data_IF_176466239693
#
_entry.id   IF_176466239693
#
_cell.length_a   1.000
_cell.length_b   1.000
_cell.length_c   1.000
_cell.angle_alpha   90.00
_cell.angle_beta   90.00
_cell.angle_gamma   90.00
#
_symmetry.space_group_name_H-M   'P 1'
#
loop_
_entity.id
_entity.type
_entity.pdbx_description
1 polymer ?
#
# COMPACT_ATOMS: atom_id res chain seq x y z
N UNK A 1 -12.60 11.92 21.94
CA UNK A 1 -12.36 10.67 21.86
C UNK A 1 -11.59 9.84 22.70
N UNK A 2 -11.92 8.59 22.90
CA UNK A 2 -10.85 7.57 23.39
C UNK A 2 -9.83 7.89 23.76
N UNK A 3 -8.36 7.61 24.24
CA UNK A 3 -7.59 7.75 24.84
C UNK A 3 -6.64 6.64 25.38
N UNK A 4 -5.67 5.66 24.39
CA UNK A 4 -5.17 4.58 25.23
C UNK A 4 -3.57 5.11 25.24
N UNK A 5 -3.23 4.82 26.30
CA UNK A 5 -1.75 5.27 26.69
C UNK A 5 -0.56 4.27 26.96
N UNK A 6 -1.49 3.22 26.96
CA UNK A 6 -0.75 1.84 27.08
C UNK A 6 -0.68 1.10 26.17
N UNK A 7 0.40 -0.11 25.68
CA UNK A 7 0.65 -1.00 24.55
C UNK A 7 -0.43 -2.11 24.87
N UNK A 8 -0.76 -2.29 23.80
CA UNK A 8 -2.35 -3.38 23.56
C UNK A 8 -1.82 -4.74 22.12
N UNK A 9 -2.14 -5.53 22.99
CA UNK A 9 -1.56 -6.88 22.03
C UNK A 9 -3.08 -6.93 21.40
N UNK A 10 -3.64 -6.97 20.64
CA UNK A 10 -4.49 -7.27 19.82
C UNK A 10 -4.92 -8.38 19.00
N UNK A 11 -4.87 -9.88 20.04
CA UNK A 11 -5.05 -11.10 19.13
C UNK A 11 -6.23 -12.07 18.29
N UNK A 12 -7.22 -10.99 18.76
CA UNK A 12 -8.49 -12.05 18.55
C UNK A 12 -9.58 -10.73 18.76
N UNK A 13 -11.14 -11.37 18.56
CA UNK A 13 -12.22 -9.90 18.32
C UNK A 13 -12.50 -9.43 17.71
N UNK A 14 -13.22 -8.14 18.52
CA UNK A 14 -13.56 -6.86 17.53
C UNK A 14 -13.50 -6.02 18.53
N UNK A 15 -12.99 -5.09 18.07
CA UNK A 15 -12.49 -3.57 18.80
C UNK A 15 -13.00 -2.53 17.59
N UNK A 16 -14.20 -1.92 18.36
CA UNK A 16 -15.14 -0.88 17.81
C UNK A 16 -14.69 0.21 18.14
N UNK A 17 -14.43 1.58 17.44
CA UNK A 17 -14.21 2.61 17.13
C UNK A 17 -15.38 3.21 16.73
N UNK A 18 -16.30 3.29 17.18
CA UNK A 18 -17.74 4.61 16.96
C UNK A 18 -17.12 5.71 16.59
N UNK A 19 -16.40 6.39 16.99
CA UNK A 19 -15.90 8.23 16.67
C UNK A 19 -14.60 8.25 16.52
N UNK A 20 -13.66 9.15 17.33
CA UNK A 20 -12.30 9.70 17.42
C UNK A 20 -11.76 8.94 18.48
N UNK A 21 -10.72 7.76 18.19
CA UNK A 21 -9.58 7.28 19.23
C UNK A 21 -8.32 7.62 19.31
N UNK A 22 -7.43 8.16 19.99
CA UNK A 22 -5.99 7.94 19.95
C UNK A 22 -4.88 6.66 20.38
N UNK A 23 -4.51 6.32 20.52
CA UNK A 23 -3.40 4.96 20.95
C UNK A 23 -1.77 5.58 20.69
N UNK A 24 -1.28 5.68 21.85
CA UNK A 24 0.29 6.36 22.05
C UNK A 24 0.83 5.50 22.48
N UNK A 25 0.62 4.02 23.17
CA UNK A 25 1.32 3.15 23.19
C UNK A 25 1.16 2.58 21.72
N UNK A 26 1.95 1.28 21.79
CA UNK A 26 2.23 0.47 20.61
C UNK A 26 1.09 -0.53 20.35
N UNK A 27 0.86 -0.87 18.99
CA UNK A 27 -0.17 -1.72 18.54
C UNK A 27 0.12 -3.00 18.18
N UNK A 28 0.32 -4.30 19.28
CA UNK A 28 0.63 -5.12 18.43
C UNK A 28 -0.50 -6.08 17.89
N UNK A 29 -0.48 -5.97 16.35
CA UNK A 29 -1.93 -6.37 16.03
C UNK A 29 -1.68 -7.85 15.38
N UNK A 30 -2.39 -9.22 16.16
CA UNK A 30 -1.55 -10.44 15.59
C UNK A 30 -3.13 -11.15 15.31
N UNK A 31 -4.62 -10.55 15.29
CA UNK A 31 -5.81 -10.93 14.67
C UNK A 31 -6.82 -10.17 15.28
N UNK A 32 -7.96 -10.13 15.02
CA UNK A 32 -9.74 -9.81 14.98
C UNK A 32 -9.34 -8.42 13.83
N UNK A 33 -10.30 -7.93 14.43
CA UNK A 33 -11.06 -6.55 13.25
C UNK A 33 -11.28 -5.69 14.25
N UNK A 34 -10.89 -4.47 13.91
CA UNK A 34 -10.87 -2.92 14.10
C UNK A 34 -11.68 -2.28 12.87
N UNK A 35 -13.23 -2.06 13.88
CA UNK A 35 -14.04 -1.58 13.06
C UNK A 35 -15.10 -0.37 13.73
N UNK A 36 -16.13 -0.32 13.40
CA UNK A 36 -16.97 0.75 14.19
C UNK A 36 -17.63 2.42 13.27
N UNK A 37 -16.92 2.16 12.23
CA UNK A 37 -17.14 3.34 11.14
C UNK A 37 -16.43 4.50 11.87
N UNK A 38 -15.47 4.42 12.76
CA UNK A 38 -14.45 5.57 13.20
C UNK A 38 -13.40 5.77 12.74
N UNK A 39 -12.12 6.64 13.52
CA UNK A 39 -11.09 6.68 13.21
C UNK A 39 -10.12 6.46 14.82
N UNK A 40 -8.94 5.58 14.32
CA UNK A 40 -7.92 5.71 15.03
C UNK A 40 -6.51 5.65 14.76
N UNK A 41 -6.36 7.23 15.53
CA UNK A 41 -5.20 7.20 15.21
C UNK A 41 -3.97 6.57 16.23
N UNK A 42 -3.10 6.11 15.74
CA UNK A 42 -1.83 5.29 16.13
C UNK A 42 -0.68 6.39 16.12
N UNK A 43 -0.11 6.61 17.65
CA UNK A 43 0.93 7.16 17.66
C UNK A 43 2.22 6.46 17.92
N UNK A 44 2.01 5.32 18.68
CA UNK A 44 2.76 4.12 18.59
C UNK A 44 3.15 3.29 17.47
N UNK A 45 3.99 2.18 18.01
CA UNK A 45 4.52 1.35 16.85
C UNK A 45 3.26 0.60 16.34
N UNK A 46 2.94 0.54 15.59
CA UNK A 46 2.34 -0.75 14.71
C UNK A 46 2.86 -1.67 14.15
N UNK A 47 2.64 -2.97 15.15
CA UNK A 47 3.43 -4.53 14.18
C UNK A 47 2.32 -5.05 14.31
N UNK A 48 1.89 -5.47 12.94
CA UNK A 48 0.72 -6.43 12.06
C UNK A 48 1.32 -7.87 11.66
N UNK A 49 0.93 -8.61 12.69
CA UNK A 49 1.81 -9.85 12.53
C UNK A 49 0.61 -11.09 12.34
N UNK A 50 1.20 -12.35 12.27
CA UNK A 50 0.46 -13.49 12.89
C UNK A 50 0.35 -14.47 11.74
N UNK A 51 -0.28 -15.60 11.84
CA UNK A 51 -0.19 -16.89 11.26
C UNK A 51 -0.90 -16.77 10.15
N UNK A 52 -1.98 -17.54 9.21
CA UNK A 52 -2.65 -17.95 8.38
C UNK A 52 -4.00 -16.98 8.36
N UNK A 53 -4.71 -16.14 9.78
CA UNK A 53 -5.77 -16.25 9.27
C UNK A 53 -5.88 -14.50 8.88
N UNK A 54 -6.81 -13.93 8.10
CA UNK A 54 -7.18 -12.98 7.76
C UNK A 54 -7.64 -11.71 8.75
N UNK A 55 -7.41 -10.75 9.17
CA UNK A 55 -7.53 -10.06 10.24
C UNK A 55 -7.27 -8.62 9.47
N UNK A 56 -8.01 -7.12 9.52
CA UNK A 56 -7.95 -6.12 9.70
C UNK A 56 -8.80 -4.89 10.03
N UNK A 57 -8.84 -3.88 8.78
CA UNK A 57 -9.83 -3.01 9.05
C UNK A 57 -11.46 -2.93 9.00
N UNK A 58 -12.55 -3.09 8.90
CA UNK A 58 -13.61 -2.75 8.53
C UNK A 58 -14.18 -1.56 9.19
N UNK A 59 -14.93 -1.05 7.86
CA UNK A 59 -15.34 0.62 7.97
C UNK A 59 -14.91 1.23 9.03
N UNK A 60 -13.13 1.68 9.12
CA UNK A 60 -12.58 2.11 9.99
C UNK A 60 -11.12 2.07 9.37
N UNK A 61 -11.02 3.85 9.90
CA UNK A 61 -9.82 4.62 9.61
C UNK A 61 -8.67 4.44 10.22
N UNK A 62 -7.97 3.91 9.79
CA UNK A 62 -6.36 3.60 11.05
C UNK A 62 -5.65 4.65 10.47
N UNK A 63 -4.91 5.36 11.34
CA UNK A 63 -4.27 6.73 11.10
C UNK A 63 -2.84 6.55 11.84
N UNK A 64 -1.91 6.10 10.98
CA UNK A 64 -0.54 5.98 11.61
C UNK A 64 0.50 6.52 11.30
N UNK A 65 0.79 7.32 12.51
CA UNK A 65 1.70 8.81 12.49
C UNK A 65 3.20 8.48 13.09
N UNK A 66 3.32 6.90 13.64
CA UNK A 66 4.57 6.90 14.59
C UNK A 66 6.18 6.95 12.85
N UNK A 67 6.91 7.70 13.27
CA UNK A 67 8.23 8.18 12.52
C UNK A 67 9.71 7.64 12.94
N UNK A 68 8.93 6.40 13.84
CA UNK A 68 10.09 5.89 14.10
C UNK A 68 11.20 4.77 13.29
N UNK A 69 10.10 4.20 12.18
CA UNK A 69 10.68 3.14 11.16
C UNK A 69 10.52 1.99 11.76
N UNK A 70 9.83 1.61 12.71
CA UNK A 70 10.03 0.53 13.79
C UNK A 70 8.24 -0.39 13.33
N UNK A 71 7.55 0.78 12.92
CA UNK A 71 6.21 -0.14 12.37
C UNK A 71 6.09 -1.04 11.20
N UNK A 72 5.68 -1.78 11.13
CA UNK A 72 5.38 -2.93 10.14
C UNK A 72 4.05 -3.53 10.09
N UNK A 73 4.20 -4.25 8.97
CA UNK A 73 3.07 -5.50 8.61
C UNK A 73 3.83 -6.95 7.92
N UNK A 74 4.50 -7.52 8.50
CA UNK A 74 4.41 -8.84 8.41
C UNK A 74 3.65 -10.05 8.45
N UNK A 75 3.25 -10.46 7.63
CA UNK A 75 2.39 -11.28 7.55
C UNK A 75 2.40 -12.58 6.74
N UNK A 76 2.99 -13.58 6.82
CA UNK A 76 3.27 -14.83 6.50
C UNK A 76 1.96 -15.96 6.04
N UNK A 77 0.80 -15.47 5.49
CA UNK A 77 -0.41 -16.14 5.59
C UNK A 77 -1.39 -15.39 5.72
N UNK A 78 -2.57 -15.69 5.00
CA UNK A 78 -3.76 -14.81 4.73
C UNK A 78 -3.64 -13.35 4.44
N UNK A 79 -4.80 -12.56 4.59
CA UNK A 79 -4.83 -11.31 4.31
C UNK A 79 -4.87 -10.28 5.48
N UNK A 80 -4.25 -9.02 4.99
CA UNK A 80 -4.88 -7.96 5.55
C UNK A 80 -5.74 -7.20 5.23
N UNK A 81 -7.04 -7.41 5.91
CA UNK A 81 -8.56 -7.10 5.66
C UNK A 81 -8.56 -5.45 5.62
N UNK A 82 -8.43 -4.90 4.54
CA UNK A 82 -9.61 -3.53 4.21
C UNK A 82 -10.86 -3.67 3.50
N UNK A 83 -11.88 -3.53 4.61
CA UNK A 83 -13.14 -3.83 4.10
C UNK A 83 -13.99 -2.03 4.19
N UNK A 84 -14.77 -2.23 3.17
CA UNK A 84 -15.30 -1.11 3.24
C UNK A 84 -14.85 -0.05 2.87
N UNK A 85 -15.48 1.17 2.32
CA UNK A 85 -14.91 2.64 1.97
C UNK A 85 -14.42 3.30 2.84
N UNK A 86 -14.87 2.78 4.03
CA UNK A 86 -13.87 3.80 5.48
C UNK A 86 -13.00 2.76 5.98
N UNK A 87 -12.51 1.39 5.55
CA UNK A 87 -11.43 0.57 5.96
C UNK A 87 -10.32 1.08 5.24
N UNK A 88 -10.01 2.32 6.09
CA UNK A 88 -8.24 3.20 5.40
C UNK A 88 -7.32 2.95 6.59
N UNK A 89 -6.34 2.04 5.82
CA UNK A 89 -5.18 2.41 6.70
C UNK A 89 -4.00 3.73 5.93
N UNK A 90 -4.13 4.72 6.70
CA UNK A 90 -3.48 5.72 6.14
C UNK A 90 -1.93 6.26 7.45
N UNK A 91 -1.04 5.33 6.19
CA UNK A 91 0.18 6.05 6.81
C UNK A 91 0.73 7.49 6.52
N UNK A 92 0.28 8.62 7.45
CA UNK A 92 0.23 9.57 7.53
C UNK A 92 1.60 10.43 7.17
N UNK A 93 1.59 11.28 6.63
CA UNK A 93 2.56 12.46 6.05
C UNK A 93 3.78 12.39 7.28
N UNK A 94 4.90 12.36 7.17
CA UNK A 94 5.70 12.41 8.23
C UNK A 94 6.41 10.74 8.81
N UNK A 95 5.30 9.62 8.30
CA UNK A 95 5.25 8.56 9.11
C UNK A 95 5.87 7.56 8.59
N UNK A 96 6.48 6.42 8.66
CA UNK A 96 7.07 5.43 8.25
C UNK A 96 6.91 3.84 8.92
N UNK A 97 6.43 3.60 7.69
CA UNK A 97 5.37 2.21 7.65
C UNK A 97 6.34 1.32 6.84
N UNK A 98 7.06 -0.57 7.13
CA UNK A 98 8.04 -1.23 6.76
C UNK A 98 6.28 -2.22 6.05
N UNK A 99 6.52 -2.78 5.27
CA UNK A 99 5.87 -4.04 4.69
C UNK A 99 6.96 -5.24 4.23
N UNK A 100 7.09 -6.44 4.83
CA UNK A 100 8.43 -6.90 5.37
C UNK A 100 7.61 -8.50 4.17
N UNK A 101 7.56 -9.14 3.43
CA UNK A 101 7.25 -10.23 2.74
C UNK A 101 8.60 -11.18 2.55
N UNK A 102 9.13 -11.58 3.35
CA UNK A 102 10.44 -12.39 4.15
C UNK A 102 10.01 -13.63 4.42
N UNK A 103 8.56 -13.51 4.96
CA UNK A 103 8.02 -15.07 5.38
C UNK A 103 7.64 -15.67 4.30
N UNK A 104 7.14 -14.96 2.87
CA UNK A 104 6.17 -15.29 1.71
C UNK A 104 5.09 -13.90 0.91
N UNK A 105 4.74 -14.40 0.61
CA UNK A 105 3.43 -13.56 -0.20
C UNK A 105 2.71 -13.20 0.74
N UNK A 106 2.40 -11.58 0.73
CA UNK A 106 1.67 -11.29 1.51
C UNK A 106 0.40 -9.93 0.70
N UNK A 107 -0.93 -9.52 1.45
CA UNK A 107 -1.60 -8.46 0.65
C UNK A 107 -2.44 -7.72 1.73
N UNK A 108 -2.93 -7.02 0.74
CA UNK A 108 -4.65 -6.53 0.96
C UNK A 108 -5.36 -7.24 0.45
N UNK A 109 -6.89 -7.51 1.20
CA UNK A 109 -8.07 -8.16 0.24
C UNK A 109 -8.87 -7.70 1.34
N UNK A 110 -10.25 -8.14 0.54
CA UNK A 110 -11.33 -8.16 0.75
C UNK A 110 -12.54 -9.01 -0.10
N UNK A 111 -13.24 -9.83 0.34
CA UNK A 111 -13.46 -10.98 0.10
C UNK A 111 -15.21 -10.93 -0.85
N UNK A 112 -16.02 -9.76 -0.48
CA UNK A 112 -16.99 -9.52 -0.75
C UNK A 112 -17.58 -8.02 -0.42
N UNK A 113 -17.83 -6.94 -1.53
CA UNK A 113 -18.25 -5.28 -1.79
C UNK A 113 -17.20 -4.90 -2.20
N UNK A 114 -17.23 -3.42 -1.66
CA UNK A 114 -16.33 -2.37 -1.27
C UNK A 114 -14.97 -2.97 -0.75
N UNK A 115 -14.12 -2.93 -1.09
CA UNK A 115 -12.87 -2.77 -0.77
C UNK A 115 -12.17 -1.38 0.09
N UNK A 116 -11.78 -1.45 0.78
CA UNK A 116 -11.16 -0.39 1.63
C UNK A 116 -9.53 0.06 0.83
N UNK A 117 -8.60 0.97 1.78
CA UNK A 117 -7.84 1.98 0.68
C UNK A 117 -6.37 1.68 1.37
N UNK A 118 -5.70 0.90 1.11
CA UNK A 118 -3.95 1.74 1.63
C UNK A 118 -3.34 3.10 0.90
N UNK A 119 -3.64 3.97 1.80
CA UNK A 119 -2.94 5.42 1.59
C UNK A 119 -2.15 5.95 2.37
N UNK A 120 -0.68 5.98 1.43
CA UNK A 120 0.38 6.94 1.80
C UNK A 120 0.91 7.83 1.60
N UNK A 121 0.95 8.71 2.41
CA UNK A 121 1.42 9.69 2.74
C UNK A 121 2.76 10.52 2.86
N UNK A 122 3.45 9.24 4.23
CA UNK A 122 4.49 9.03 4.86
C UNK A 122 5.24 8.67 3.65
N UNK A 123 6.20 7.49 4.21
CA UNK A 123 7.38 6.75 4.06
C UNK A 123 6.61 4.96 3.97
N UNK A 124 6.56 4.04 2.86
CA UNK A 124 6.28 3.17 2.96
C UNK A 124 7.44 2.22 2.38
N UNK A 125 8.24 1.41 2.86
CA UNK A 125 9.14 0.42 2.48
C UNK A 125 8.51 -0.93 2.24
N UNK A 126 8.78 -1.48 1.17
CA UNK A 126 8.61 -2.97 0.99
C UNK A 126 9.68 -3.98 0.58
N UNK A 127 9.99 -4.59 1.94
CA UNK A 127 11.14 -5.34 1.70
C UNK A 127 11.21 -6.49 1.75
N UNK A 128 11.80 -7.45 2.19
CA UNK A 128 11.58 -9.09 1.78
C UNK A 128 11.63 -9.09 0.04
N UNK A 129 11.93 -10.98 -0.56
CA UNK A 129 12.02 -11.32 -1.14
C UNK A 129 10.34 -10.95 -2.38
N UNK A 130 9.55 -11.85 -1.21
CA UNK A 130 7.88 -11.95 -1.54
C UNK A 130 7.07 -10.89 -2.58
N UNK A 131 6.32 -10.93 -2.75
CA UNK A 131 5.40 -9.66 -3.53
C UNK A 131 4.43 -9.60 -2.69
N UNK A 132 4.46 -8.04 -2.11
CA UNK A 132 3.13 -7.45 -1.28
C UNK A 132 1.70 -7.06 -2.62
N UNK A 133 0.78 -7.48 -2.62
CA UNK A 133 -0.45 -7.46 -3.24
C UNK A 133 -1.27 -6.15 -2.70
N UNK A 134 -1.77 -5.72 -4.07
CA UNK A 134 -2.89 -4.70 -3.34
C UNK A 134 -4.12 -5.30 -4.24
N UNK A 135 -5.14 -6.43 -3.62
CA UNK A 135 -5.85 -7.16 -4.54
C UNK A 135 -7.21 -6.67 -4.41
N UNK A 136 -8.00 -6.60 -5.67
CA UNK A 136 -9.54 -6.40 -6.10
C UNK A 136 -9.95 -6.80 -4.64
N UNK A 137 -10.98 -5.85 -4.02
CA UNK A 137 -11.26 -4.76 -4.39
C UNK A 137 -10.35 -3.54 -3.64
N UNK A 138 -9.49 -3.75 -3.23
CA UNK A 138 -9.09 -2.95 -2.42
C UNK A 138 -8.02 -2.02 -3.49
N UNK A 139 -7.46 -0.73 -2.46
CA UNK A 139 -7.26 0.25 -3.23
C UNK A 139 -5.55 1.08 -2.96
N UNK A 140 -5.15 1.38 -3.95
CA UNK A 140 -4.06 2.12 -2.88
C UNK A 140 -3.54 3.57 -3.69
N UNK A 141 -3.46 4.35 -2.70
CA UNK A 141 -3.23 5.70 -2.97
C UNK A 141 -1.73 5.90 -2.83
N UNK A 142 -1.32 6.31 -3.51
CA UNK A 142 0.54 6.65 -2.92
C UNK A 142 1.01 7.79 -3.26
N UNK A 143 0.86 8.88 -2.44
CA UNK A 143 0.59 10.49 -2.47
C UNK A 143 2.21 11.14 -1.80
N UNK A 144 2.55 9.93 -1.03
CA UNK A 144 4.14 10.12 -0.03
C UNK A 144 5.24 9.01 -1.06
N UNK A 145 6.27 8.46 -0.31
CA UNK A 145 7.13 7.41 -0.72
C UNK A 145 6.76 6.12 -0.68
N UNK A 146 6.88 5.83 -1.71
CA UNK A 146 7.16 4.32 -1.99
C UNK A 146 8.26 3.67 -1.98
N UNK A 147 9.28 3.15 -1.05
CA UNK A 147 10.13 2.23 -1.71
C UNK A 147 10.29 0.83 -1.55
N UNK A 148 10.71 -0.42 -3.04
CA UNK A 148 10.34 -0.63 -3.28
C UNK A 148 12.03 -2.05 -2.86
N UNK A 149 12.19 -1.44 -2.31
CA UNK A 149 13.56 -2.14 -1.38
C UNK A 149 13.98 -3.92 -2.26
N UNK A 150 13.51 -4.47 -1.85
CA UNK A 150 13.37 -6.10 -2.56
C UNK A 150 12.05 -6.79 -3.07
N UNK A 151 11.70 -7.44 -3.97
CA UNK A 151 10.86 -8.10 -4.33
C UNK A 151 9.78 -7.33 -5.00
N UNK A 152 8.85 -7.43 -5.15
CA UNK A 152 8.07 -7.30 -5.92
C UNK A 152 6.40 -6.43 -5.33
N UNK A 153 5.96 -5.20 -5.33
CA UNK A 153 4.75 -4.41 -5.04
C UNK A 153 3.82 -4.28 -6.21
N UNK A 154 2.71 -5.46 -5.99
CA UNK A 154 1.85 -5.07 -6.99
C UNK A 154 -0.03 -5.03 -7.23
N UNK A 155 -0.42 -4.32 -7.81
CA UNK A 155 -1.70 -3.96 -8.07
C UNK A 155 -2.36 -4.29 -8.53
N UNK A 156 -3.55 -4.93 -8.76
CA UNK A 156 -3.97 -5.84 -9.21
C UNK A 156 -5.89 -5.42 -9.05
N UNK A 157 -6.57 -5.38 -10.06
CA UNK A 157 -7.70 -4.83 -10.17
C UNK A 157 -8.03 -3.40 -9.57
N UNK A 158 -9.63 -3.13 -9.77
CA UNK A 158 -9.79 -1.74 -9.00
C UNK A 158 -8.97 -0.54 -9.42
N UNK A 159 -9.25 0.54 -8.97
CA UNK A 159 -8.51 1.83 -8.99
C UNK A 159 -7.78 2.20 -8.56
N UNK A 160 -6.59 2.80 -8.79
CA UNK A 160 -5.52 3.18 -7.81
C UNK A 160 -4.79 4.47 -8.45
N UNK A 161 -4.18 5.13 -7.24
CA UNK A 161 -3.62 6.44 -7.57
C UNK A 161 -2.13 6.59 -7.34
N UNK A 162 -1.47 6.73 -8.27
CA UNK A 162 0.46 6.91 -7.88
C UNK A 162 0.28 9.17 -8.32
N UNK A 163 0.69 9.10 -7.34
CA UNK A 163 0.99 10.79 -7.52
C UNK A 163 2.14 11.14 -6.54
N UNK A 164 2.85 10.35 -5.48
CA UNK A 164 4.07 10.64 -5.03
C UNK A 164 5.48 9.80 -6.02
N UNK A 165 6.20 9.72 -5.00
CA UNK A 165 7.75 9.26 -5.32
C UNK A 165 7.09 7.64 -5.20
N UNK A 166 8.16 6.92 -6.02
CA UNK A 166 8.85 5.65 -6.12
C UNK A 166 9.68 5.11 -6.31
N UNK A 167 10.27 4.90 -5.51
CA UNK A 167 12.02 4.12 -5.67
C UNK A 167 12.34 2.47 -5.87
N UNK A 168 12.69 1.97 -6.90
CA UNK A 168 12.81 0.87 -7.15
C UNK A 168 14.47 0.31 -6.83
N UNK A 169 15.01 -0.74 -6.15
CA UNK A 169 15.98 -0.80 -6.00
C UNK A 169 16.38 -2.11 -7.09
N UNK A 170 17.70 -2.33 -7.34
CA UNK A 170 17.90 -3.11 -8.44
C UNK A 170 17.46 -4.76 -8.59
N UNK A 171 16.43 -5.45 -9.04
CA UNK A 171 16.09 -6.60 -9.05
C UNK A 171 14.76 -6.60 -8.59
N UNK A 172 14.32 -5.46 -7.93
CA UNK A 172 12.52 -5.19 -7.37
C UNK A 172 11.90 -4.77 -9.17
N UNK A 173 9.82 -4.92 -8.50
CA UNK A 173 9.11 -4.19 -9.42
C UNK A 173 8.36 -3.76 -8.84
N UNK A 174 7.97 -2.89 -9.17
CA UNK A 174 6.54 -2.21 -9.46
C UNK A 174 5.24 -3.07 -10.31
N UNK A 175 4.18 -3.51 -10.25
CA UNK A 175 3.62 -4.35 -11.09
C UNK A 175 2.16 -3.92 -11.43
N UNK A 176 1.42 -3.01 -12.55
CA UNK A 176 0.80 -2.68 -12.98
C UNK A 176 -0.14 -3.67 -13.58
N UNK A 177 -0.75 -4.88 -12.55
CA UNK A 177 -1.53 -5.99 -13.23
C UNK A 177 -2.67 -5.48 -14.16
N UNK A 178 -3.61 -6.45 -14.84
CA UNK A 178 -4.49 -6.49 -15.32
C UNK A 178 -6.15 -6.42 -14.88
N UNK A 179 -6.68 -5.79 -15.12
CA UNK A 179 -8.26 -5.09 -14.45
C UNK A 179 -7.82 -4.03 -13.94
N UNK A 180 -7.11 -3.27 -13.90
CA UNK A 180 -6.51 -2.05 -12.50
C UNK A 180 -6.97 -0.76 -13.53
N UNK A 181 -7.07 -0.06 -13.20
CA UNK A 181 -7.47 1.66 -13.57
C UNK A 181 -6.30 2.53 -12.76
N UNK A 182 -5.73 2.98 -13.48
CA UNK A 182 -4.23 3.57 -12.68
C UNK A 182 -3.74 4.94 -13.24
N UNK A 183 -4.29 5.84 -12.03
CA UNK A 183 -4.09 7.14 -12.50
C UNK A 183 -2.52 7.92 -12.10
N UNK A 184 -1.30 8.42 -13.03
CA UNK A 184 -0.58 8.69 -12.61
C UNK A 184 -0.07 10.03 -12.82
N UNK A 185 -0.15 10.88 -11.78
CA UNK A 185 -0.22 11.89 -11.54
C UNK A 185 0.95 12.71 -12.15
N UNK A 186 0.97 13.84 -12.63
CA UNK A 186 1.69 15.25 -12.79
C UNK A 186 2.91 15.03 -11.72
N UNK A 187 3.03 14.98 -10.71
CA UNK A 187 3.68 15.23 -9.81
C UNK A 187 4.42 13.80 -9.55
N UNK A 188 3.83 12.62 -9.67
CA UNK A 188 4.41 11.22 -9.86
C UNK A 188 5.69 11.41 -10.16
N UNK A 189 6.77 10.14 -9.58
CA UNK A 189 8.47 10.00 -10.01
C UNK A 189 8.54 8.72 -9.86
N UNK A 190 9.10 8.25 -10.42
CA UNK A 190 9.61 6.39 -10.42
C UNK A 190 10.93 6.71 -10.99
N UNK A 191 11.93 6.41 -10.06
CA UNK A 191 13.50 6.44 -9.85
C UNK A 191 13.95 5.02 -9.82
N UNK A 192 15.32 4.60 -9.75
CA UNK A 192 16.10 3.93 -9.05
C UNK A 192 16.34 2.40 -10.50
N UNK A 193 16.99 1.47 -10.23
CA UNK A 193 17.24 0.57 -10.96
C UNK A 193 16.48 -0.59 -11.13
N UNK A 194 15.37 -0.72 -10.56
CA UNK A 194 14.37 -2.06 -10.28
C UNK A 194 13.31 -1.01 -11.93
N UNK A 195 12.11 -2.50 -12.10
CA UNK A 195 11.45 -2.08 -13.15
C UNK A 195 10.03 -1.73 -12.94
N UNK A 196 9.22 -0.93 -13.23
CA UNK A 196 7.83 -0.73 -13.47
C UNK A 196 8.00 -1.58 -14.26
N UNK A 197 6.81 -2.66 -14.36
CA UNK A 197 5.90 -3.64 -15.34
C UNK A 197 4.54 -3.52 -15.62
N UNK A 198 4.12 -2.89 -16.94
CA UNK A 198 2.93 -2.67 -17.30
C UNK A 198 2.10 -3.62 -17.30
N UNK A 199 1.55 -4.95 -16.99
CA UNK A 199 0.59 -6.65 -16.88
C UNK A 199 -0.90 -6.05 -17.70
N UNK A 200 -1.08 -5.78 -18.84
CA UNK A 200 -2.19 -5.59 -18.87
C UNK A 200 -3.47 -4.66 -18.51
N UNK A 201 -2.54 -3.90 -17.43
CA UNK A 201 -3.59 -2.24 -16.60
C UNK A 201 -4.12 -1.35 -17.92
N UNK A 202 -4.85 -0.55 -17.24
CA UNK A 202 -5.04 0.36 -17.84
C UNK A 202 -4.34 1.84 -17.25
N UNK A 203 -3.50 2.32 -18.00
CA UNK A 203 -2.36 3.29 -17.01
C UNK A 203 -2.54 4.93 -17.89
N UNK A 204 -2.82 5.88 -17.34
CA UNK A 204 -3.01 6.82 -17.63
C UNK A 204 -1.86 8.45 -16.93
N UNK A 205 -0.60 8.30 -17.47
CA UNK A 205 0.22 9.30 -17.24
C UNK A 205 -0.52 10.63 -17.56
N UNK A 206 -0.81 11.82 -16.29
CA UNK A 206 -1.09 13.16 -16.51
C UNK A 206 0.32 13.80 -16.89
N UNK A 207 -0.01 14.88 -17.24
CA UNK A 207 1.29 15.66 -17.97
C UNK A 207 2.08 16.30 -16.55
N UNK A 208 3.40 16.22 -16.84
CA UNK A 208 4.63 16.89 -15.86
C UNK A 208 4.64 14.93 -15.20
N UNK A 209 4.06 13.80 -15.30
CA UNK A 209 4.55 12.53 -14.91
C UNK A 209 6.04 12.38 -15.42
N UNK A 210 7.51 11.72 -14.68
CA UNK A 210 8.02 11.13 -15.15
C UNK A 210 8.78 9.81 -14.74
N UNK A 211 8.83 8.91 -15.11
CA UNK A 211 9.35 7.87 -14.92
C UNK A 211 11.03 7.57 -15.38
N UNK A 212 11.75 7.39 -14.70
CA UNK A 212 12.91 7.40 -14.71
C UNK A 212 13.42 6.04 -15.13
N UNK A 213 13.12 5.07 -14.01
CA UNK A 213 13.53 4.02 -13.96
C UNK A 213 12.70 2.65 -15.22
N UNK A 214 13.21 1.60 -15.25
CA UNK A 214 13.18 0.70 -16.30
C UNK A 214 10.97 0.66 -16.12
N UNK A 215 10.55 0.97 -17.61
CA UNK A 215 9.25 0.12 -17.94
C UNK A 215 9.20 -0.66 -19.19
N UNK A 216 9.09 -1.62 -18.69
CA UNK A 216 8.34 -2.67 -19.56
C UNK A 216 6.67 -2.49 -19.59
N UNK A 217 6.76 -2.67 -21.21
CA UNK A 217 5.03 -2.83 -21.80
C UNK A 217 5.00 -3.63 -21.98
N UNK A 218 4.04 -5.00 -21.37
CA UNK A 218 4.06 -6.01 -21.86
C UNK A 218 2.37 -6.31 -22.20
N UNK A 219 1.60 -5.58 -22.27
CA UNK A 219 -0.11 -5.17 -22.83
C UNK A 219 -0.63 -4.18 -21.55
N UNK A 220 -2.04 -4.03 -22.24
CA UNK A 220 -3.02 -3.25 -21.71
C UNK A 220 -2.88 -2.05 -22.29
N UNK A 221 -3.38 -1.08 -21.75
CA UNK A 221 -3.69 0.45 -22.09
C UNK A 221 -2.44 1.53 -21.50
N UNK A 222 -1.69 2.17 -22.08
CA UNK A 222 -0.96 3.09 -21.66
C UNK A 222 -1.81 4.74 -22.47
N UNK A 223 -2.21 5.18 -21.78
CA UNK A 223 -2.45 6.77 -22.32
C UNK A 223 -1.67 7.54 -21.66
N UNK A 224 -1.13 8.82 -22.59
CA UNK A 224 -0.34 9.53 -22.13
C UNK A 224 -0.43 10.75 -22.75
N UNK A 225 -0.87 11.59 -21.56
CA UNK A 225 -1.14 13.30 -21.84
C UNK A 225 0.07 13.83 -22.00
N UNK A 226 0.19 15.31 -22.77
CA UNK A 226 1.02 15.64 -23.53
C UNK A 226 1.90 16.48 -22.13
N UNK A 227 3.18 15.95 -22.46
CA UNK A 227 4.06 16.47 -21.66
C UNK A 227 4.62 15.17 -20.32
N UNK A 228 4.25 14.06 -20.39
CA UNK A 228 4.89 13.13 -19.70
C UNK A 228 6.23 12.36 -20.37
N UNK A 229 7.05 12.01 -19.49
CA UNK A 229 8.74 12.00 -19.83
C UNK A 229 9.09 10.28 -19.50
N UNK A 230 9.58 9.43 -20.33
CA UNK A 230 10.34 8.43 -19.99
C UNK A 230 11.46 8.31 -20.43
N UNK A 231 12.72 8.34 -20.18
CA UNK A 231 13.95 8.26 -21.45
C UNK A 231 13.61 7.00 -21.98
N UNK A 232 14.35 7.39 -22.99
CA UNK A 232 14.24 5.83 -24.61
C UNK A 232 14.66 5.21 -24.48
N UNK A 233 15.93 5.64 -23.02
CA UNK A 233 16.63 3.49 -22.35
C UNK A 233 16.01 2.71 -21.92
N UNK A 234 14.80 3.07 -21.39
CA UNK A 234 13.98 2.98 -20.32
C UNK A 234 13.12 1.91 -20.63
N UNK A 235 12.24 2.41 -21.83
CA UNK A 235 11.19 2.06 -22.15
C UNK A 235 11.30 0.90 -23.28
N UNK A 236 11.16 -0.24 -22.78
CA UNK A 236 10.63 -1.64 -23.73
C UNK A 236 9.36 -2.56 -23.93
N UNK A 237 9.23 -2.59 -24.82
CA UNK A 237 8.09 -3.90 -25.38
C UNK A 237 8.76 -4.89 -25.19
N UNK A 238 7.66 -5.90 -24.20
CA UNK A 238 8.00 -7.00 -23.95
C UNK A 238 7.51 -7.79 -26.18
N UNK A 239 8.69 -8.64 -26.05
CA UNK A 239 8.80 -9.59 -26.90
C UNK A 239 7.81 -10.57 -26.47
#
# INVERSE_FOLDING_TARGET
GARIDADYVFSGGILNIGGTAVMNGDLAWHGGNIGGGGTLTLSGVLDVAGGTNSFGLTDTTLVHTNASGLSRIAKGGGYFYLNGVNGILRNAAGASLTIDTSAGDAGTYYSSGTGGTLHNLGTLNKTGAGTFFIYNPTHLDQAGTLNIQQGAFNVEGSTHALSGLTTLAADSALNLNGGSTIAISGAARFTGDGRVQHNNATATLANGARIDADYVFSGGILNITVRASMPTTSFRAAS
#
